data_IF_342973343202
#
_entry.id   IF_342973343202
#
_cell.length_a   1.000
_cell.length_b   1.000
_cell.length_c   1.000
_cell.angle_alpha   90.00
_cell.angle_beta   90.00
_cell.angle_gamma   90.00
#
_symmetry.space_group_name_H-M   'P 1'
#
loop_
_entity.id
_entity.type
_entity.pdbx_description
1 polymer ?
#
# COMPACT_ATOMS: atom_id res chain seq x y z
N UNK A 1 -8.39 5.34 13.80
CA UNK A 1 -8.82 5.54 12.44
C UNK A 1 -8.18 4.26 11.97
N UNK A 2 -8.73 3.95 10.73
CA UNK A 2 -8.31 2.78 10.31
C UNK A 2 -8.17 3.18 9.04
N UNK A 3 -6.87 2.60 8.32
CA UNK A 3 -6.06 2.36 7.13
C UNK A 3 -6.95 2.56 5.71
N UNK A 4 -8.00 2.17 6.30
CA UNK A 4 -8.91 2.74 4.55
C UNK A 4 -9.06 4.08 5.01
N UNK A 5 -9.97 4.62 6.03
CA UNK A 5 -10.26 6.07 5.88
C UNK A 5 -9.32 6.59 6.13
N UNK A 6 -7.89 6.79 6.19
CA UNK A 6 -7.06 7.48 5.33
C UNK A 6 -6.80 7.21 3.90
N UNK A 7 -6.61 6.24 3.41
CA UNK A 7 -6.48 5.94 2.22
C UNK A 7 -7.74 6.75 1.54
N UNK A 8 -8.81 6.81 2.03
CA UNK A 8 -10.35 7.46 1.14
C UNK A 8 -10.13 8.73 1.37
N UNK A 9 -9.58 9.56 2.29
CA UNK A 9 -9.58 10.59 2.24
C UNK A 9 -7.48 11.10 1.27
N UNK A 10 -6.74 10.70 1.32
CA UNK A 10 -5.97 10.92 0.69
C UNK A 10 -5.99 11.08 -0.79
N UNK A 11 -6.60 9.97 -1.36
CA UNK A 11 -7.28 9.41 -2.69
C UNK A 11 -8.29 10.35 -2.86
N UNK A 12 -8.99 11.04 -2.33
CA UNK A 12 -10.28 12.15 -2.46
C UNK A 12 -9.59 13.32 -3.23
N UNK A 13 -8.43 13.84 -2.45
CA UNK A 13 -7.61 14.81 -3.26
C UNK A 13 -6.65 14.54 -4.26
N UNK A 14 -6.36 13.32 -4.81
CA UNK A 14 -5.12 12.99 -5.52
C UNK A 14 -5.74 12.54 -7.26
N UNK A 15 -5.15 12.52 -8.44
CA UNK A 15 -5.61 12.65 -9.60
C UNK A 15 -5.82 10.51 -9.71
N UNK A 16 -6.26 9.76 -10.58
CA UNK A 16 -6.25 8.71 -10.89
C UNK A 16 -5.02 8.36 -11.35
N UNK A 17 -4.53 6.92 -11.08
CA UNK A 17 -3.80 6.53 -12.08
C UNK A 17 -2.36 6.52 -11.25
N UNK A 18 -0.71 6.69 -11.84
CA UNK A 18 0.46 7.04 -10.95
C UNK A 18 0.24 7.75 -9.45
N UNK A 19 -0.56 9.16 -10.01
CA UNK A 19 -0.14 10.14 -8.73
C UNK A 19 -1.31 9.41 -7.53
N UNK A 20 -2.06 8.81 -7.54
CA UNK A 20 -2.87 8.11 -6.37
C UNK A 20 -2.26 7.09 -5.52
N UNK A 21 -1.66 6.32 -6.93
CA UNK A 21 -0.81 5.28 -6.25
C UNK A 21 -0.15 5.57 -5.34
N UNK A 22 0.91 6.86 -5.96
CA UNK A 22 2.04 7.06 -5.18
C UNK A 22 1.89 7.67 -3.58
N UNK A 23 0.51 8.66 -3.87
CA UNK A 23 0.31 9.17 -2.67
C UNK A 23 -0.74 8.13 -1.24
N UNK A 24 -0.97 6.96 -1.95
CA UNK A 24 -1.42 5.94 -1.31
C UNK A 24 -0.80 5.08 -0.39
N UNK A 25 0.90 4.64 -1.30
CA UNK A 25 2.11 4.45 -1.07
C UNK A 25 2.58 4.87 0.23
N UNK A 26 2.85 6.35 0.16
CA UNK A 26 3.39 7.41 1.39
C UNK A 26 2.13 7.32 2.31
N UNK A 27 1.16 7.09 2.04
CA UNK A 27 -0.06 7.23 3.25
C UNK A 27 0.06 5.84 3.87
N UNK A 28 0.31 4.80 3.63
CA UNK A 28 0.64 3.39 4.38
C UNK A 28 1.68 3.74 5.03
N UNK A 29 3.04 4.30 4.34
CA UNK A 29 3.84 4.60 5.46
C UNK A 29 3.64 5.42 6.42
N UNK A 30 3.17 6.69 6.42
CA UNK A 30 3.25 7.35 7.33
C UNK A 30 1.87 6.96 8.08
N UNK A 31 0.87 5.95 8.27
CA UNK A 31 0.02 5.46 9.11
C UNK A 31 0.71 4.81 10.07
N UNK A 32 1.34 3.83 9.21
CA UNK A 32 2.48 2.99 9.98
C UNK A 32 3.58 3.83 11.65
N UNK A 33 3.87 5.01 10.94
CA UNK A 33 4.91 5.83 11.98
C UNK A 33 4.23 6.64 12.64
N UNK A 34 2.55 6.78 12.22
CA UNK A 34 2.12 7.89 12.98
C UNK A 34 0.91 6.71 14.20
N UNK A 35 1.19 5.73 13.99
CA UNK A 35 0.46 4.59 14.65
C UNK A 35 0.50 3.46 15.10
N UNK A 36 2.20 3.45 15.78
CA UNK A 36 2.95 2.05 15.81
C UNK A 36 2.53 0.96 16.32
N UNK A 37 1.77 1.26 17.11
CA UNK A 37 0.85 -0.23 18.29
C UNK A 37 -0.18 -0.48 17.35
N UNK A 38 -1.03 0.82 17.00
CA UNK A 38 -2.17 -0.27 15.96
C UNK A 38 -1.79 -1.09 14.61
N UNK A 39 -0.77 -0.67 13.73
CA UNK A 39 -0.04 -0.88 12.82
C UNK A 39 0.36 -2.29 13.36
N UNK A 40 1.22 -2.22 14.25
CA UNK A 40 1.79 -3.91 14.46
C UNK A 40 0.34 -4.77 15.25
N UNK A 41 -0.31 -4.53 16.00
CA UNK A 41 -1.67 -4.89 16.23
C UNK A 41 -2.09 -5.22 14.71
N UNK A 42 -2.36 -4.56 13.84
CA UNK A 42 -2.72 -5.08 12.18
C UNK A 42 -2.58 -5.92 11.82
N UNK A 43 -1.04 -5.69 11.83
CA UNK A 43 -0.23 -7.32 10.99
C UNK A 43 0.14 -8.56 11.83
N UNK A 44 -0.29 -8.80 13.42
CA UNK A 44 -0.33 -9.97 14.01
C UNK A 44 -1.65 -10.22 13.63
N UNK A 45 -2.91 -9.60 14.01
CA UNK A 45 -4.49 -10.18 13.62
C UNK A 45 -4.84 -10.16 11.82
N UNK A 46 -4.07 -9.73 10.80
CA UNK A 46 -4.10 -9.98 9.53
C UNK A 46 -4.58 -11.57 9.37
N UNK A 47 -5.62 -11.61 8.32
CA UNK A 47 -5.88 -13.20 8.31
C UNK A 47 -5.32 -13.64 7.34
N UNK A 48 -4.28 -14.68 7.10
CA UNK A 48 -3.71 -15.18 6.32
C UNK A 48 -3.77 -14.88 4.61
N UNK A 49 -3.20 -14.21 3.99
CA UNK A 49 -3.18 -13.71 2.53
C UNK A 49 -4.36 -14.62 1.92
N UNK A 50 -5.65 -13.55 1.47
CA UNK A 50 -6.36 -13.67 0.65
C UNK A 50 -5.75 -12.47 -0.50
N UNK A 51 -4.66 -12.16 -0.50
CA UNK A 51 -3.75 -11.41 -1.05
C UNK A 51 -3.32 -12.19 -2.39
N UNK A 52 -3.06 -13.54 -2.06
CA UNK A 52 -2.93 -14.72 -3.39
C UNK A 52 -3.87 -14.75 -4.23
N UNK A 53 -4.91 -14.68 -3.96
CA UNK A 53 -6.67 -14.69 -4.32
C UNK A 53 -6.32 -14.01 -5.69
N UNK A 54 -6.12 -14.89 -6.75
CA UNK A 54 -5.98 -13.91 -7.89
C UNK A 54 -7.57 -13.37 -8.55
N UNK A 55 -8.57 -13.67 -7.64
CA UNK A 55 -9.88 -13.07 -7.78
C UNK A 55 -10.41 -12.11 -6.52
N UNK A 56 -10.23 -10.77 -7.22
CA UNK A 56 -10.20 -9.55 -6.05
C UNK A 56 -11.57 -9.36 -5.55
N UNK A 57 -12.73 -10.06 -5.91
CA UNK A 57 -14.15 -10.05 -5.61
C UNK A 57 -14.42 -9.97 -4.14
N UNK A 58 -13.38 -10.68 -3.54
CA UNK A 58 -13.70 -11.07 -2.01
C UNK A 58 -13.00 -10.06 -0.98
N UNK A 59 -12.03 -9.31 -1.74
CA UNK A 59 -11.13 -8.29 -0.99
C UNK A 59 -11.92 -6.77 -0.28
N UNK A 60 -11.27 -6.47 1.18
CA UNK A 60 -12.45 -5.18 1.28
C UNK A 60 -11.54 -4.60 2.22
N UNK A 61 -11.98 -3.42 2.27
CA UNK A 61 -11.03 -2.04 2.92
C UNK A 61 -9.79 -1.86 2.49
N UNK A 62 -8.78 -1.91 2.89
CA UNK A 62 -7.50 -1.61 2.24
C UNK A 62 -6.92 -2.04 1.59
N UNK A 63 -7.03 -3.21 1.17
CA UNK A 63 -6.41 -3.92 0.48
C UNK A 63 -7.20 -4.40 -1.13
N UNK A 64 -8.53 -4.46 -1.04
CA UNK A 64 -9.49 -3.46 -1.97
C UNK A 64 -9.26 -2.14 -2.51
N UNK A 65 -8.74 -1.35 -2.40
CA UNK A 65 -8.74 -0.14 -2.36
C UNK A 65 -7.30 0.01 -3.33
N UNK A 66 -6.10 -0.96 -2.49
CA UNK A 66 -4.52 -1.18 -3.21
C UNK A 66 -5.16 -1.75 -4.51
N UNK A 67 -5.98 -3.16 -4.93
CA UNK A 67 -6.20 -3.42 -5.67
C UNK A 67 -6.94 -2.53 -7.18
N UNK A 68 -7.90 -1.45 -6.66
CA UNK A 68 -8.43 -0.60 -7.27
C UNK A 68 -7.36 0.19 -7.79
N UNK A 69 -6.59 0.76 -6.99
CA UNK A 69 -5.45 1.96 -7.57
C UNK A 69 -4.35 1.37 -8.18
N UNK A 70 -3.85 -0.21 -8.02
CA UNK A 70 -2.95 -0.36 -8.96
C UNK A 70 -3.75 -1.06 -10.17
N UNK A 71 -4.97 -1.12 -10.01
CA UNK A 71 -5.90 -1.49 -11.74
C UNK A 71 -5.71 -0.37 -12.76
N UNK A 72 -5.99 0.63 -12.02
CA UNK A 72 -6.06 2.23 -13.06
C UNK A 72 -4.61 2.61 -13.15
N UNK A 73 -3.35 2.05 -13.36
CA UNK A 73 -2.13 1.96 -13.24
C UNK A 73 -1.46 0.71 -14.32
N UNK A 74 -1.86 -0.03 -13.92
CA UNK A 74 -1.21 -1.02 -14.82
C UNK A 74 -2.06 -1.22 -16.36
N UNK A 75 -1.56 -1.51 -17.46
CA UNK A 75 -2.10 -2.13 -18.76
C UNK A 75 -3.52 -2.54 -18.55
N UNK A 76 -4.60 -2.74 -19.04
CA UNK A 76 -5.40 -3.37 -18.97
C UNK A 76 -5.71 -4.55 -19.45
N UNK A 77 -4.71 -4.81 -19.71
CA UNK A 77 -4.42 -6.50 -21.28
C UNK A 77 -3.53 -7.41 -19.88
N UNK A 78 -3.13 -6.47 -18.81
CA UNK A 78 -2.11 -7.05 -17.62
C UNK A 78 -3.24 -8.73 -16.91
N UNK A 79 -2.18 -9.70 -17.17
CA UNK A 79 -2.96 -10.80 -16.44
C UNK A 79 -2.81 -10.91 -15.22
N UNK A 80 -4.06 -11.72 -14.86
CA UNK A 80 -4.38 -11.74 -13.21
C UNK A 80 -3.04 -12.38 -12.26
N UNK A 81 -2.59 -13.36 -12.82
CA UNK A 81 -1.15 -13.65 -11.82
C UNK A 81 -0.19 -12.49 -12.05
N UNK A 82 -0.08 -11.44 -13.21
CA UNK A 82 1.06 -10.50 -12.78
C UNK A 82 0.63 -9.28 -11.99
N UNK A 83 -1.11 -9.28 -11.81
CA UNK A 83 -1.63 -8.42 -10.67
C UNK A 83 -1.34 -8.76 -10.03
N UNK A 84 -2.02 -10.18 -9.49
CA UNK A 84 -1.54 -10.58 -8.35
C UNK A 84 0.06 -10.28 -7.50
N UNK A 85 0.85 -10.41 -8.69
CA UNK A 85 2.39 -10.32 -7.94
C UNK A 85 2.58 -8.85 -7.77
N UNK A 86 2.50 -7.85 -8.49
CA UNK A 86 2.65 -6.44 -8.64
C UNK A 86 1.64 -5.75 -7.06
N UNK A 87 0.74 -6.35 -7.00
CA UNK A 87 -0.44 -6.02 -5.55
C UNK A 87 0.71 -6.72 -4.37
N UNK A 88 1.21 -7.90 -4.51
CA UNK A 88 2.34 -8.50 -3.42
C UNK A 88 3.54 -7.26 -3.67
N UNK A 89 4.13 -7.08 -4.55
CA UNK A 89 5.39 -6.41 -4.60
C UNK A 89 5.33 -4.96 -4.13
N UNK A 90 4.25 -4.49 -4.55
CA UNK A 90 3.59 -2.88 -3.49
C UNK A 90 3.42 -2.98 -2.32
N UNK A 91 2.83 -3.82 -1.60
CA UNK A 91 2.46 -4.57 -0.36
C UNK A 91 4.13 -4.50 0.26
N UNK A 92 4.71 -4.99 -0.11
CA UNK A 92 5.99 -5.84 0.66
C UNK A 92 6.81 -4.45 0.36
N UNK A 93 6.68 -3.82 -0.56
CA UNK A 93 7.98 -2.55 -0.39
C UNK A 93 7.36 -1.81 0.98
N UNK A 94 6.00 -1.15 0.57
CA UNK A 94 5.70 -0.14 1.94
C UNK A 94 5.82 -0.66 3.07
N UNK A 95 5.44 -2.25 3.43
CA UNK A 95 5.52 -2.98 4.43
C UNK A 95 7.25 -3.07 5.04
N UNK A 96 8.02 -3.42 4.02
CA UNK A 96 9.36 -3.67 4.74
C UNK A 96 10.01 -1.65 4.80
N UNK A 97 9.67 -1.39 4.25
CA UNK A 97 9.92 0.09 4.61
C UNK A 97 9.62 0.53 5.63
N UNK A 98 8.12 0.41 6.20
CA UNK A 98 7.36 0.58 7.50
C UNK A 98 7.95 0.07 8.51
N UNK A 99 8.42 -1.58 8.65
CA UNK A 99 9.20 -1.93 9.47
C UNK A 99 10.37 -1.45 9.88
N UNK A 100 11.57 -1.42 8.53
CA UNK A 100 12.88 -0.49 8.89
C UNK A 100 12.62 0.79 9.91
N UNK A 101 11.99 1.75 9.18
CA UNK A 101 11.80 2.87 10.30
C UNK A 101 11.13 2.69 11.89
N UNK A 102 9.94 1.93 11.87
CA UNK A 102 9.50 1.10 13.34
C UNK A 102 10.63 1.17 14.07
N UNK A 103 11.25 0.04 13.76
CA UNK A 103 12.52 -0.29 14.18
C UNK A 103 13.80 0.44 14.18
N UNK A 104 14.27 1.21 14.29
CA UNK A 104 15.14 2.16 13.75
C UNK A 104 16.18 2.06 13.10
N UNK A 105 15.96 1.26 11.89
CA UNK A 105 17.05 0.43 11.31
C UNK A 105 17.16 2.34 9.75
N UNK A 106 15.84 2.55 9.64
CA UNK A 106 15.81 3.96 9.05
C UNK A 106 15.24 5.29 9.74
N UNK A 107 15.80 6.51 9.53
CA UNK A 107 15.47 7.38 9.86
C UNK A 107 13.57 7.82 9.28
N UNK A 108 12.47 8.59 10.00
CA UNK A 108 11.43 9.08 9.72
C UNK A 108 12.14 10.19 8.43
N UNK A 109 12.33 9.77 7.18
CA UNK A 109 12.64 11.04 6.04
C UNK A 109 11.74 10.89 5.62
N UNK A 110 10.61 11.75 4.70
CA UNK A 110 9.51 11.83 3.99
C UNK A 110 10.19 12.17 2.90
N UNK A 111 11.47 12.48 2.23
CA UNK A 111 11.82 12.66 0.99
C UNK A 111 12.33 11.42 0.45
N UNK A 112 13.28 10.67 1.31
CA UNK A 112 13.72 8.77 1.36
C UNK A 112 12.26 8.32 1.04
N UNK A 113 11.47 8.48 1.78
CA UNK A 113 9.69 7.48 1.76
C UNK A 113 9.02 7.64 0.70
N UNK A 114 9.26 9.06 0.12
CA UNK A 114 8.37 9.45 -1.39
C UNK A 114 9.15 8.70 -2.58
N UNK A 115 10.58 8.92 -2.61
CA UNK A 115 11.51 8.23 -3.02
C UNK A 115 11.52 6.93 -3.64
N UNK A 116 11.66 5.95 -2.42
CA UNK A 116 11.39 4.33 -2.51
C UNK A 116 10.04 4.22 -3.02
N UNK A 117 9.17 4.81 -2.75
CA UNK A 117 7.46 4.97 -3.27
C UNK A 117 7.51 4.93 -4.62
N UNK A 118 7.81 6.34 -5.33
CA UNK A 118 7.90 6.69 -6.68
C UNK A 118 8.84 5.56 -7.88
N UNK A 119 9.98 4.91 -6.63
CA UNK A 119 10.60 4.39 -8.12
C UNK A 119 10.25 2.47 -7.95
N UNK A 120 9.36 2.60 -6.93
CA UNK A 120 9.43 0.96 -6.79
C UNK A 120 8.36 0.40 -7.90
N UNK A 121 7.55 1.44 -8.50
CA UNK A 121 6.81 1.01 -9.65
C UNK A 121 6.65 1.73 -11.09
N UNK A 122 7.90 2.18 -11.32
CA UNK A 122 8.36 2.38 -12.63
C UNK A 122 9.20 1.71 -12.97
#
# INVERSE_FOLDING_TARGET
MKLSDTFRDALSKTPAGIDAFEVMGRTYVRFAIDNPSLFRLMMTKAPRAEVLQPNQAKETGAFAMLSNTLGDVLPKDTPPELQMVKRLQAWSIVHGLSMLILDGQLPDDEKMIAAVVSRSFL
#
